data_IF_631207816629
#
_entry.id   IF_631207816629
#
_cell.length_a   1.000
_cell.length_b   1.000
_cell.length_c   1.000
_cell.angle_alpha   90.00
_cell.angle_beta   90.00
_cell.angle_gamma   90.00
#
_symmetry.space_group_name_H-M   'P 1'
#
loop_
_entity.id
_entity.type
_entity.pdbx_description
1 polymer ?
#
# COMPACT_ATOMS: atom_id res chain seq x y z
N UNK A 1 12.22 3.69 -10.19
CA UNK A 1 11.68 4.79 -11.55
C UNK A 1 9.96 4.35 -10.99
N UNK A 2 9.24 5.14 -10.77
CA UNK A 2 7.93 4.75 -11.26
C UNK A 2 7.43 3.88 -12.00
N UNK A 3 6.56 2.57 -12.13
CA UNK A 3 6.18 2.03 -13.40
C UNK A 3 4.53 2.54 -13.55
N UNK A 4 3.65 1.95 -12.19
CA UNK A 4 2.24 2.18 -12.14
C UNK A 4 2.21 3.90 -12.04
N UNK A 5 2.86 4.04 -10.98
CA UNK A 5 2.31 5.16 -10.01
C UNK A 5 3.16 6.46 -11.51
N UNK A 6 3.85 6.39 -12.43
CA UNK A 6 3.93 7.08 -13.85
C UNK A 6 3.30 8.07 -14.22
N UNK A 7 3.06 9.17 -14.60
CA UNK A 7 2.90 10.29 -14.99
C UNK A 7 2.36 9.75 -16.82
N UNK A 8 3.07 8.67 -17.10
CA UNK A 8 3.20 7.76 -18.44
C UNK A 8 1.99 6.91 -18.17
N UNK A 9 1.54 6.43 -17.57
CA UNK A 9 0.10 5.59 -16.88
C UNK A 9 -1.32 5.86 -17.95
N UNK A 10 -1.29 7.24 -17.60
CA UNK A 10 -2.56 7.48 -18.76
C UNK A 10 -2.50 7.12 -20.00
N UNK A 11 -1.44 7.04 -20.38
CA UNK A 11 -1.46 7.09 -21.83
C UNK A 11 -1.69 5.44 -22.43
N UNK A 12 -1.36 4.72 -21.31
CA UNK A 12 -1.22 2.81 -21.40
C UNK A 12 -0.84 2.29 -20.34
N UNK A 13 -2.16 1.95 -19.53
CA UNK A 13 -2.28 0.85 -18.60
C UNK A 13 -1.79 -0.78 -18.60
N UNK A 14 -1.77 -1.16 -19.64
CA UNK A 14 -1.71 -2.53 -19.71
C UNK A 14 -0.04 -2.64 -19.77
N UNK A 15 0.31 -1.77 -20.55
CA UNK A 15 2.12 -1.71 -20.74
C UNK A 15 2.65 -1.33 -19.37
N UNK A 16 1.89 -0.22 -18.48
CA UNK A 16 2.44 0.39 -17.29
C UNK A 16 2.53 -1.40 -16.43
N UNK A 17 1.42 -1.73 -16.30
CA UNK A 17 0.91 -2.77 -15.62
C UNK A 17 2.31 -4.32 -15.94
N UNK A 18 2.25 -4.29 -16.92
CA UNK A 18 3.16 -5.65 -17.59
C UNK A 18 4.85 -5.28 -17.30
N UNK A 19 5.34 -3.81 -17.11
CA UNK A 19 6.34 -3.50 -16.94
C UNK A 19 6.82 -3.44 -15.62
N UNK A 20 5.52 -3.11 -14.77
CA UNK A 20 5.72 -3.46 -13.31
C UNK A 20 5.72 -4.79 -12.82
N UNK A 21 4.99 -5.89 -13.56
CA UNK A 21 5.29 -7.27 -12.97
C UNK A 21 6.29 -7.70 -13.84
N UNK A 22 7.04 -7.25 -14.73
CA UNK A 22 8.48 -7.45 -15.07
C UNK A 22 9.16 -7.30 -14.02
N UNK A 23 9.57 -5.64 -13.96
CA UNK A 23 10.31 -5.09 -12.53
C UNK A 23 10.51 -6.01 -11.46
N UNK A 24 9.25 -6.55 -10.60
CA UNK A 24 9.03 -7.52 -10.01
C UNK A 24 9.63 -8.77 -9.56
N UNK A 25 9.36 -9.69 -11.03
CA UNK A 25 10.68 -10.40 -11.36
C UNK A 25 11.90 -10.66 -11.42
N UNK A 26 12.07 -9.43 -12.51
CA UNK A 26 13.66 -9.18 -11.66
C UNK A 26 14.40 -9.06 -10.80
N UNK A 27 13.37 -8.59 -9.86
CA UNK A 27 14.14 -8.41 -8.13
C UNK A 27 13.57 -9.02 -7.36
N UNK A 28 13.25 -10.06 -7.67
CA UNK A 28 12.44 -11.78 -6.88
C UNK A 28 13.92 -11.25 -5.48
N UNK A 29 15.10 -11.63 -5.78
CA UNK A 29 15.86 -11.88 -4.45
C UNK A 29 16.45 -11.14 -4.10
N UNK A 30 16.18 -9.52 -4.46
CA UNK A 30 16.22 -8.55 -3.47
C UNK A 30 15.00 -7.88 -3.31
N UNK A 31 14.29 -8.30 -3.25
CA UNK A 31 12.45 -8.37 -2.13
C UNK A 31 12.45 -8.72 -0.85
N UNK A 32 12.23 -7.87 0.12
CA UNK A 32 11.65 -8.30 0.95
C UNK A 32 10.19 -9.37 1.09
N UNK A 33 10.56 -10.46 1.72
CA UNK A 33 9.89 -11.96 1.03
C UNK A 33 8.40 -11.56 0.84
N UNK A 34 7.83 -10.89 2.33
CA UNK A 34 6.16 -10.53 2.38
C UNK A 34 5.71 -9.61 1.13
N UNK A 35 6.59 -8.24 1.51
CA UNK A 35 6.59 -7.69 0.31
C UNK A 35 6.55 -7.89 -0.84
N UNK A 36 7.43 -9.28 -1.86
CA UNK A 36 7.39 -9.92 -2.92
C UNK A 36 6.15 -10.45 -3.10
N UNK A 37 5.72 -11.39 -2.16
CA UNK A 37 4.96 -12.14 -1.98
C UNK A 37 3.24 -12.01 -2.23
N UNK A 38 3.19 -10.46 -1.60
CA UNK A 38 2.04 -8.87 -1.93
C UNK A 38 1.65 -8.93 -3.09
N UNK A 39 3.31 -8.12 -3.55
CA UNK A 39 2.99 -7.63 -4.96
C UNK A 39 2.60 -8.10 -6.20
N UNK A 40 3.48 -9.80 -6.27
CA UNK A 40 3.08 -10.56 -6.71
C UNK A 40 1.66 -11.46 -6.55
N UNK A 41 0.65 -11.29 -5.56
CA UNK A 41 -0.06 -11.90 -5.72
C UNK A 41 -1.53 -11.66 -6.47
N UNK A 42 -2.28 -12.75 -6.88
CA UNK A 42 -3.07 -12.81 -8.05
C UNK A 42 -4.39 -11.91 -7.85
N UNK A 43 -4.46 -12.07 -6.88
CA UNK A 43 -5.49 -10.97 -5.88
C UNK A 43 -5.57 -9.60 -5.68
N UNK A 44 -3.80 -9.03 -6.11
CA UNK A 44 -3.53 -7.87 -5.16
C UNK A 44 -3.94 -6.66 -6.00
N UNK A 45 -4.20 -7.15 -7.33
CA UNK A 45 -4.40 -6.14 -8.48
C UNK A 45 -5.64 -6.71 -9.24
N UNK A 46 -6.44 -6.93 -8.66
CA UNK A 46 -7.85 -7.60 -8.85
C UNK A 46 -8.68 -7.38 -8.89
N UNK A 47 -9.50 -5.90 -8.91
CA UNK A 47 -10.48 -5.11 -8.47
C UNK A 47 -11.71 -6.42 -7.96
N UNK A 48 -12.04 -7.24 -8.91
CA UNK A 48 -12.54 -8.61 -8.38
C UNK A 48 -12.65 -9.46 -6.83
N UNK A 49 -11.62 -9.08 -6.21
CA UNK A 49 -11.35 -10.11 -4.96
C UNK A 49 -11.59 -9.38 -3.99
N UNK A 50 -12.08 -9.28 -3.08
CA UNK A 50 -12.31 -9.05 -1.69
C UNK A 50 -11.58 -8.44 -0.93
N UNK A 51 -10.13 -9.01 -1.06
CA UNK A 51 -8.89 -8.51 -0.55
C UNK A 51 -8.25 -7.26 -1.18
N UNK A 52 -8.59 -7.05 -2.35
CA UNK A 52 -8.00 -6.02 -2.91
C UNK A 52 -7.78 -4.84 -2.24
N UNK A 53 -6.99 -4.06 -1.98
CA UNK A 53 -7.29 -2.79 -1.69
C UNK A 53 -7.50 -1.72 -2.06
N UNK A 54 -7.62 -1.60 -3.59
CA UNK A 54 -7.73 -0.71 -4.12
C UNK A 54 -9.55 -0.21 -4.45
N UNK A 55 -9.94 0.53 -4.22
CA UNK A 55 -11.17 1.39 -3.90
C UNK A 55 -11.13 0.93 -2.45
N UNK A 56 -10.70 0.82 -1.76
CA UNK A 56 -10.97 1.19 -0.39
C UNK A 56 -10.67 2.35 0.57
N UNK A 57 -11.75 2.14 1.44
CA UNK A 57 -11.48 3.47 2.15
C UNK A 57 -10.79 3.16 3.40
N UNK A 58 -9.50 4.61 3.93
CA UNK A 58 -8.82 4.86 4.98
C UNK A 58 -9.63 4.51 6.01
N UNK A 59 -9.57 3.28 6.89
CA UNK A 59 -10.05 3.38 8.28
C UNK A 59 -9.29 3.68 9.44
N UNK A 60 -7.94 3.34 9.43
CA UNK A 60 -6.62 4.04 10.50
C UNK A 60 -5.76 4.04 9.51
N UNK A 61 -4.91 5.06 10.16
CA UNK A 61 -3.12 4.87 10.19
C UNK A 61 -2.35 4.63 11.80
N UNK A 62 -1.86 4.37 12.00
CA UNK A 62 -1.05 4.36 13.53
C UNK A 62 0.22 4.30 13.17
N UNK A 63 1.11 5.61 13.60
CA UNK A 63 2.08 5.39 13.32
C UNK A 63 2.78 5.11 14.89
N UNK A 64 3.89 4.28 15.57
CA UNK A 64 4.19 3.92 16.53
C UNK A 64 5.80 3.81 16.14
N UNK A 65 6.65 4.11 17.70
CA UNK A 65 8.27 4.04 18.00
C UNK A 65 7.79 3.04 19.04
N UNK A 66 8.74 1.86 18.98
CA UNK A 66 9.00 0.99 20.42
C UNK A 66 10.62 0.78 20.35
N UNK A 67 11.19 1.08 21.86
CA UNK A 67 12.50 0.90 22.02
C UNK A 67 12.43 -0.43 21.96
N UNK A 68 14.05 -0.89 20.83
CA UNK A 68 14.25 -2.46 20.74
C UNK A 68 15.06 -2.69 22.08
N UNK A 69 15.63 -3.90 22.32
CA UNK A 69 16.26 -4.51 23.33
C UNK A 69 17.52 -3.63 23.83
N UNK A 70 18.23 -2.99 22.76
CA UNK A 70 19.62 -2.40 22.41
C UNK A 70 19.00 -0.34 22.98
N UNK A 71 18.27 -0.69 23.00
CA UNK A 71 17.70 1.03 23.12
C UNK A 71 17.61 1.86 21.51
N UNK A 72 17.74 1.16 20.95
CA UNK A 72 17.54 1.51 19.36
C UNK A 72 15.57 1.77 19.47
N UNK A 73 15.38 3.17 19.49
CA UNK A 73 13.50 3.43 18.65
C UNK A 73 13.91 3.04 17.05
N UNK A 74 12.68 1.72 16.90
CA UNK A 74 12.24 1.41 15.75
C UNK A 74 10.53 2.48 15.06
N UNK A 75 10.37 3.47 14.76
CA UNK A 75 9.20 3.65 13.99
C UNK A 75 8.21 1.94 13.23
N UNK A 76 7.07 1.93 13.39
CA UNK A 76 6.09 0.98 12.69
C UNK A 76 5.03 1.42 12.09
N UNK A 77 4.54 1.00 11.28
CA UNK A 77 3.11 1.78 10.43
C UNK A 77 2.21 0.55 10.72
N UNK A 78 0.82 1.01 10.87
CA UNK A 78 -0.38 0.09 10.28
C UNK A 78 -1.19 0.80 9.83
N UNK A 79 -1.55 0.21 8.80
CA UNK A 79 -3.16 0.99 7.66
C UNK A 79 -4.24 0.02 7.56
N UNK A 80 -5.04 0.81 7.99
CA UNK A 80 -5.95 -0.05 8.08
C UNK A 80 -7.04 0.24 7.06
N UNK A 81 -7.70 0.04 5.80
CA UNK A 81 -8.74 0.39 4.95
C UNK A 81 -9.94 -0.68 5.27
N UNK A 82 -11.18 0.04 5.03
CA UNK A 82 -12.32 -0.34 4.82
C UNK A 82 -11.87 -1.03 3.12
N UNK A 83 -12.31 -2.61 2.88
CA UNK A 83 -12.06 -3.36 1.58
C UNK A 83 -13.21 -2.67 0.59
N UNK A 84 -13.08 -2.30 -0.57
CA UNK A 84 -14.41 -1.62 -1.46
C UNK A 84 -15.99 -2.50 -1.46
N UNK A 85 -16.16 -3.39 -1.16
CA UNK A 85 -17.07 -4.37 -1.00
C UNK A 85 -18.08 -4.18 -0.07
N UNK A 86 -17.16 -3.64 1.08
CA UNK A 86 -17.33 -2.69 2.46
C UNK A 86 -18.12 -4.61 3.66
N UNK A 87 -17.10 -5.25 2.57
CA UNK A 87 -17.38 -6.84 3.50
C UNK A 87 -16.09 -7.35 4.57
N UNK A 88 -15.15 -6.68 4.80
CA UNK A 88 -13.93 -6.57 5.94
C UNK A 88 -13.21 -5.77 5.17
N UNK A 89 -11.82 -5.52 5.91
CA UNK A 89 -11.02 -4.48 6.46
C UNK A 89 -9.49 -5.41 5.74
N UNK A 90 -9.14 -4.25 5.13
CA UNK A 90 -7.70 -4.74 4.67
C UNK A 90 -6.15 -4.02 5.74
N UNK A 91 -5.22 -4.95 6.06
CA UNK A 91 -4.70 -4.32 7.01
C UNK A 91 -3.18 -4.28 6.20
N UNK A 92 -2.07 -3.65 6.54
CA UNK A 92 -1.55 -3.28 6.21
C UNK A 92 -0.26 -3.50 7.42
N UNK A 93 1.16 -3.82 7.63
CA UNK A 93 1.49 -3.57 8.91
C UNK A 93 3.33 -3.40 8.45
N UNK A 94 4.12 -2.27 8.60
CA UNK A 94 5.55 -1.80 8.35
C UNK A 94 6.11 -2.35 9.58
N UNK A 95 6.81 -3.58 10.17
CA UNK A 95 7.40 -3.56 11.19
C UNK A 95 8.41 -2.63 11.55
N UNK A 96 8.94 -2.55 10.59
CA UNK A 96 10.57 -1.38 10.81
C UNK A 96 10.46 -0.47 9.78
N UNK A 97 9.95 1.09 9.91
CA UNK A 97 9.99 2.01 8.85
C UNK A 97 11.38 3.21 9.44
N UNK A 98 11.87 2.95 8.07
CA UNK A 98 13.31 3.64 8.04
C UNK A 98 12.63 5.21 7.51
N UNK A 99 12.19 5.03 6.46
CA UNK A 99 11.30 6.74 6.36
C UNK A 99 9.65 6.65 6.09
N UNK A 100 9.18 7.76 5.57
CA UNK A 100 7.97 7.78 5.06
C UNK A 100 7.66 9.10 4.66
N UNK A 101 7.08 9.68 3.62
CA UNK A 101 5.95 10.71 3.44
C UNK A 101 4.50 10.65 3.04
N UNK A 102 3.43 11.06 3.89
CA UNK A 102 2.39 10.99 4.09
C UNK A 102 1.97 12.08 3.61
N UNK A 103 1.53 12.73 1.88
CA UNK A 103 1.16 13.91 1.69
C UNK A 103 -0.84 13.75 1.76
N UNK A 104 -1.00 14.48 2.18
CA UNK A 104 -2.78 15.27 1.84
C UNK A 104 -2.81 16.63 1.47
N UNK A 105 -3.76 16.96 0.73
CA UNK A 105 -3.76 18.62 0.01
C UNK A 105 -5.17 18.75 0.75
N UNK A 106 -5.89 17.73 1.32
CA UNK A 106 -6.75 18.37 1.93
C UNK A 106 -7.48 16.80 2.75
N UNK A 107 -7.95 17.24 3.97
CA UNK A 107 -8.64 16.20 4.49
C UNK A 107 -10.06 15.89 5.31
N UNK A 108 -10.51 17.07 4.27
CA UNK A 108 -12.27 17.97 4.95
C UNK A 108 -13.21 16.58 4.24
N UNK A 109 -12.47 15.60 3.42
CA UNK A 109 -13.81 14.91 3.47
C UNK A 109 -12.85 13.25 3.50
N UNK A 110 -12.16 13.54 3.88
CA UNK A 110 -11.15 11.96 3.71
C UNK A 110 -9.99 11.72 2.68
N UNK A 111 -8.92 11.15 2.39
CA UNK A 111 -8.44 11.00 1.28
C UNK A 111 -8.78 10.31 0.04
N UNK A 112 -10.53 10.35 0.18
CA UNK A 112 -10.45 9.17 -0.73
C UNK A 112 -10.23 7.63 -0.51
N UNK A 113 -10.40 7.12 -1.54
CA UNK A 113 -10.18 5.78 -2.59
C UNK A 113 -8.63 5.71 -2.43
N UNK A 114 -8.11 4.56 -2.20
CA UNK A 114 -6.60 3.88 -2.71
C UNK A 114 -6.97 3.42 -4.11
N UNK A 115 -6.43 4.41 -4.59
CA UNK A 115 -6.46 4.39 -6.42
C UNK A 115 -5.59 2.94 -7.22
N UNK A 116 -4.32 3.60 -6.42
CA UNK A 116 -2.84 2.96 -7.04
C UNK A 116 -2.21 2.86 -5.98
N UNK A 117 -1.02 1.83 -6.08
CA UNK A 117 0.00 1.60 -5.71
C UNK A 117 1.30 0.80 -6.50
N UNK A 118 2.04 0.68 -5.77
CA UNK A 118 3.75 0.18 -6.04
C UNK A 118 4.10 -0.47 -5.50
N UNK A 119 4.77 -1.48 -5.27
CA UNK A 119 5.97 -1.97 -4.12
C UNK A 119 7.35 -1.49 -5.41
N UNK A 120 8.69 -1.18 -4.93
CA UNK A 120 9.95 -0.98 -5.23
C UNK A 120 10.73 -1.18 -4.42
N UNK A 121 12.15 -1.41 -4.64
CA UNK A 121 13.28 -1.54 -3.48
C UNK A 121 14.33 -0.10 -3.99
N UNK A 122 14.39 -0.02 -2.53
CA UNK A 122 15.02 1.24 -2.27
C UNK A 122 16.77 0.68 -2.87
N UNK A 123 17.52 1.63 -2.98
CA UNK A 123 18.85 1.70 -3.07
C UNK A 123 19.80 0.81 -1.95
N UNK A 124 18.75 0.51 -0.64
CA UNK A 124 19.41 0.14 0.17
C UNK A 124 18.90 -1.42 0.69
N UNK A 125 18.31 -2.20 -0.06
CA UNK A 125 17.86 -3.33 -0.41
C UNK A 125 16.13 -3.22 1.06
N UNK A 126 15.31 -2.16 1.22
CA UNK A 126 14.19 -1.94 1.50
C UNK A 126 13.21 -2.03 0.40
N UNK A 127 11.80 -2.25 0.91
CA UNK A 127 10.49 -2.59 0.31
C UNK A 127 10.34 -0.72 0.37
N UNK A 128 10.11 -0.04 -0.59
CA UNK A 128 8.87 1.34 -1.20
C UNK A 128 7.68 0.71 -0.91
N UNK A 129 6.97 1.21 -0.34
CA UNK A 129 5.43 1.35 -1.05
C UNK A 129 4.89 2.80 -1.40
N UNK A 130 4.48 2.79 -2.27
CA UNK A 130 4.20 4.28 -3.03
C UNK A 130 2.50 3.91 -3.11
N UNK A 131 1.72 4.90 -2.63
CA UNK A 131 0.28 5.14 -2.85
C UNK A 131 -0.70 5.76 -3.08
N UNK A 132 -1.13 6.27 -4.45
CA UNK A 132 -1.96 7.06 -4.73
C UNK A 132 -3.68 7.02 -4.18
N UNK A 133 -4.12 8.36 -3.67
CA UNK A 133 -5.34 8.25 -3.31
C UNK A 133 -6.30 9.31 -3.89
N UNK A 134 -7.33 8.90 -4.25
CA UNK A 134 -8.29 9.64 -5.02
C UNK A 134 -8.77 11.36 -4.74
N UNK A 135 -8.50 11.65 -3.39
CA UNK A 135 -8.90 12.50 -2.90
C UNK A 135 -8.21 13.37 -3.51
N UNK A 136 -8.36 13.79 -4.47
CA UNK A 136 -7.23 15.21 -5.60
C UNK A 136 -7.89 16.74 -4.94
N UNK A 137 -6.94 17.73 -4.95
CA UNK A 137 -7.64 18.78 -5.23
C UNK A 137 -6.88 19.58 -6.24
N UNK A 138 -7.61 20.16 -6.93
CA UNK A 138 -7.44 20.72 -7.81
C UNK A 138 -6.80 19.73 -9.29
N UNK A 139 -6.82 18.67 -8.83
CA UNK A 139 -6.50 18.07 -10.08
C UNK A 139 -4.69 16.98 -9.40
N UNK A 140 -4.39 17.60 -8.91
CA UNK A 140 -3.28 17.02 -7.97
C UNK A 140 -3.49 15.93 -6.68
N UNK A 141 -3.22 14.90 -7.07
CA UNK A 141 -3.30 13.57 -6.01
C UNK A 141 -2.75 13.53 -4.79
N UNK A 142 -3.20 13.04 -4.18
CA UNK A 142 -2.93 12.78 -2.47
C UNK A 142 -1.90 11.55 -2.46
N UNK A 143 -0.54 11.59 -1.90
CA UNK A 143 0.80 10.71 -2.38
C UNK A 143 1.26 9.89 -1.24
N UNK A 144 0.86 8.77 -0.77
CA UNK A 144 1.55 7.99 0.61
C UNK A 144 3.25 7.70 0.26
N UNK A 145 4.33 7.41 0.62
CA UNK A 145 5.43 6.55 0.39
C UNK A 145 6.11 6.12 1.46
N UNK A 146 6.18 4.85 1.68
CA UNK A 146 6.64 4.20 2.51
C UNK A 146 7.67 3.52 2.85
N UNK A 147 9.20 3.94 3.59
CA UNK A 147 10.43 2.78 2.93
C UNK A 147 10.25 1.94 4.46
N UNK A 148 10.49 0.57 4.05
CA UNK A 148 10.36 -0.27 5.74
C UNK A 148 10.73 -1.43 4.94
N UNK A 149 11.39 -2.23 5.78
CA UNK A 149 12.06 -3.65 5.57
C UNK A 149 11.29 -4.81 5.74
N UNK A 150 10.44 -4.27 5.60
CA UNK A 150 9.11 -5.27 5.18
C UNK A 150 7.59 -4.86 4.95
N UNK A 151 6.76 -5.60 4.46
CA UNK A 151 5.26 -5.61 4.64
C UNK A 151 4.48 -6.82 4.87
N UNK A 152 3.60 -6.86 5.95
CA UNK A 152 2.74 -7.77 6.46
C UNK A 152 1.63 -7.48 6.05
N UNK A 153 0.64 -8.42 5.24
CA UNK A 153 -0.80 -7.99 4.79
C UNK A 153 -1.62 -8.79 5.53
N UNK A 154 -2.70 -8.45 5.88
CA UNK A 154 -4.11 -9.18 6.37
C UNK A 154 -5.50 -8.63 5.89
N UNK A 155 -6.34 -9.89 5.69
CA UNK A 155 -7.64 -9.25 5.45
C UNK A 155 -8.18 -9.86 6.37
N UNK A 156 -9.02 -9.09 7.19
CA UNK A 156 -10.25 -9.51 8.11
C UNK A 156 -11.97 -9.25 7.40
N UNK A 157 -12.53 -10.66 7.78
CA UNK A 157 -14.04 -10.42 7.47
C UNK A 157 -14.77 -9.78 8.22
N UNK A 158 -15.53 -8.93 7.96
CA UNK A 158 -16.58 -8.93 8.82
C UNK A 158 -17.46 -10.22 8.97
N UNK A 159 -18.14 -9.96 10.69
CA UNK A 159 -19.02 -10.67 10.76
C UNK A 159 -20.04 -10.79 10.53
N UNK A 160 -20.99 -11.50 9.59
CA UNK A 160 -21.84 -11.29 9.00
C UNK A 160 -23.25 -10.74 9.79
N UNK A 161 -23.49 -9.83 9.87
CA UNK A 161 -24.86 -9.10 10.71
C UNK A 161 -25.60 -10.39 10.93
N UNK A 162 -25.70 -11.44 11.72
CA UNK A 162 -27.12 -12.51 12.11
C UNK A 162 -28.25 -11.36 12.52
N UNK A 163 -28.96 -11.10 11.18
CA UNK A 163 -30.19 -10.80 11.91
C UNK A 163 -31.53 -11.76 12.31
N UNK A 164 -31.80 -11.65 14.00
CA UNK A 164 -32.32 -12.04 14.24
C UNK A 164 -34.03 -11.84 14.42
#
# INVERSE_FOLDING_TARGET
MAYYLSNERNQNVVEAYRRYQEYLRQHEREFPRNAFALATAEWYQNPGDHRCPHDGSLGNLIISESADTNGSRAASIRTRLMGAYRDGYVEFFYPRVLAYVLESLSCSHGLGDWLYDEFRISPNGNVIHEIEWSGSVNGKDCRWIIEASDVHFQWIQQPVATTH
#
